data_IF_645244696586
#
_entry.id   IF_645244696586
#
_cell.length_a   1.000
_cell.length_b   1.000
_cell.length_c   1.000
_cell.angle_alpha   90.00
_cell.angle_beta   90.00
_cell.angle_gamma   90.00
#
_symmetry.space_group_name_H-M   'P 1'
#
loop_
_entity.id
_entity.type
_entity.pdbx_description
1 polymer ?
#
# COMPACT_ATOMS: atom_id res chain seq x y z
N UNK A 1 1.66 -8.62 66.53
CA UNK A 1 1.15 -7.31 65.73
C UNK A 1 1.03 -7.51 64.98
N UNK A 2 -0.15 -8.16 63.90
CA UNK A 2 0.01 -8.21 62.61
C UNK A 2 0.19 -6.90 61.69
N UNK A 3 0.73 -6.17 60.85
CA UNK A 3 0.58 -5.12 59.83
C UNK A 3 0.03 -6.19 59.23
N UNK A 4 -1.52 -5.24 58.65
CA UNK A 4 -1.93 -5.60 57.46
C UNK A 4 -1.27 -4.65 56.42
N UNK A 5 -1.16 -4.68 55.05
CA UNK A 5 -0.73 -4.42 53.92
C UNK A 5 -1.95 -4.55 53.21
N UNK A 6 -2.69 -3.06 53.54
CA UNK A 6 -4.20 -2.82 53.02
C UNK A 6 -3.52 -2.43 51.46
N UNK A 7 -3.60 -3.52 50.52
CA UNK A 7 -3.71 -3.13 49.02
C UNK A 7 -4.89 -2.21 48.89
N UNK A 8 -5.21 -1.38 48.50
CA UNK A 8 -6.47 -0.19 48.29
C UNK A 8 -6.82 -0.61 47.09
N UNK A 9 -7.52 -1.92 46.48
CA UNK A 9 -8.27 -1.58 45.19
C UNK A 9 -8.63 -0.32 44.68
N UNK A 10 -8.59 0.77 44.23
CA UNK A 10 -9.14 1.63 43.62
C UNK A 10 -10.47 1.13 43.05
N UNK A 11 -11.54 1.84 43.40
CA UNK A 11 -12.69 1.59 42.58
C UNK A 11 -12.92 2.47 41.59
N UNK A 12 -13.17 1.76 40.53
CA UNK A 12 -13.27 2.16 39.31
C UNK A 12 -14.54 3.07 39.16
N UNK A 13 -14.55 4.37 38.33
CA UNK A 13 -15.80 5.63 38.43
C UNK A 13 -16.77 5.35 37.42
N UNK A 14 -17.71 5.53 37.23
CA UNK A 14 -18.70 5.51 36.11
C UNK A 14 -17.49 6.33 34.86
N UNK A 15 -17.29 7.25 35.10
CA UNK A 15 -16.49 7.67 34.10
C UNK A 15 -15.24 6.89 33.23
N UNK A 16 -14.83 6.59 33.84
CA UNK A 16 -13.77 5.54 33.83
C UNK A 16 -13.89 4.02 32.88
N UNK A 17 -15.31 3.39 33.61
CA UNK A 17 -16.00 2.74 32.52
C UNK A 17 -16.39 3.05 30.89
N UNK A 18 -17.19 4.76 31.10
CA UNK A 18 -17.62 5.25 29.99
C UNK A 18 -16.19 5.18 28.84
N UNK A 19 -14.98 5.69 29.36
CA UNK A 19 -13.64 5.91 28.72
C UNK A 19 -13.61 4.25 28.07
N UNK A 20 -13.34 3.74 28.67
CA UNK A 20 -12.81 2.10 28.55
C UNK A 20 -14.52 1.24 27.33
N UNK A 21 -15.23 1.72 27.68
CA UNK A 21 -16.23 1.38 26.39
C UNK A 21 -16.00 2.19 25.14
N UNK A 22 -16.07 3.87 25.21
CA UNK A 22 -15.72 4.51 23.91
C UNK A 22 -14.72 3.61 23.48
N UNK A 23 -13.29 3.97 24.00
CA UNK A 23 -11.93 3.77 23.14
C UNK A 23 -11.79 1.62 22.64
N UNK A 24 -12.77 0.85 23.62
CA UNK A 24 -13.33 -0.44 22.81
C UNK A 24 -13.96 0.06 21.28
N UNK A 25 -14.62 0.53 21.43
CA UNK A 25 -15.60 0.74 19.95
C UNK A 25 -14.70 1.25 19.00
N UNK A 26 -13.85 2.26 18.90
CA UNK A 26 -13.20 2.96 18.24
C UNK A 26 -11.85 2.05 17.79
N UNK A 27 -11.34 1.21 18.47
CA UNK A 27 -10.48 -0.18 18.51
C UNK A 27 -11.40 -1.27 17.24
N UNK A 28 -12.48 -1.54 17.73
CA UNK A 28 -13.21 -1.99 16.70
C UNK A 28 -13.42 -1.61 15.10
N UNK A 29 -14.03 0.05 15.35
CA UNK A 29 -14.21 0.53 14.15
C UNK A 29 -12.65 0.32 13.59
N UNK A 30 -11.48 1.28 14.22
CA UNK A 30 -10.52 1.07 13.52
C UNK A 30 -10.20 -0.12 12.41
N UNK A 31 -9.83 -1.45 13.45
CA UNK A 31 -9.77 -2.34 12.59
C UNK A 31 -10.46 -2.89 11.23
N UNK A 32 -11.43 -1.75 10.94
CA UNK A 32 -12.30 -2.62 10.00
C UNK A 32 -12.32 -1.59 8.72
N UNK A 33 -11.44 -0.62 9.03
CA UNK A 33 -11.10 0.28 8.25
C UNK A 33 -10.07 -0.32 7.05
N UNK A 34 -10.25 -0.86 5.71
CA UNK A 34 -9.69 -1.11 5.05
C UNK A 34 -8.49 0.02 4.08
N UNK A 35 -7.78 -0.89 3.88
CA UNK A 35 -5.95 -0.25 3.40
C UNK A 35 -6.68 0.65 2.30
N UNK A 36 -6.91 0.44 1.63
CA UNK A 36 -7.66 1.10 0.50
C UNK A 36 -9.24 1.76 0.49
N UNK A 37 -9.42 2.33 1.35
CA UNK A 37 -11.13 2.71 1.57
C UNK A 37 -11.49 3.28 0.10
N UNK A 38 -13.02 2.89 -0.57
CA UNK A 38 -13.49 3.43 -1.24
C UNK A 38 -14.05 4.46 -0.98
N UNK A 39 -14.79 5.58 -2.07
CA UNK A 39 -15.65 6.92 -1.64
C UNK A 39 -16.72 5.90 -0.75
N UNK A 40 -17.31 4.82 -0.79
CA UNK A 40 -18.42 4.29 0.55
C UNK A 40 -17.78 4.11 1.43
N UNK A 41 -17.06 3.52 1.56
CA UNK A 41 -16.15 3.26 2.76
C UNK A 41 -15.46 4.84 3.37
N UNK A 42 -15.14 5.21 2.98
CA UNK A 42 -15.11 6.88 2.94
C UNK A 42 -16.35 7.65 3.88
N UNK A 43 -17.34 7.44 2.91
CA UNK A 43 -18.51 8.30 3.78
C UNK A 43 -19.34 7.21 5.22
N UNK A 44 -18.87 6.01 5.42
CA UNK A 44 -19.00 4.81 6.77
C UNK A 44 -18.05 5.49 7.52
N UNK A 45 -17.02 5.80 7.36
CA UNK A 45 -15.96 5.81 8.65
C UNK A 45 -15.66 7.69 9.05
N UNK A 46 -15.79 8.46 7.77
CA UNK A 46 -15.60 9.57 8.14
C UNK A 46 -16.34 10.52 9.36
N UNK A 47 -17.58 9.54 9.72
CA UNK A 47 -17.99 10.02 11.21
C UNK A 47 -17.78 9.78 12.43
N UNK A 48 -16.67 8.83 12.32
CA UNK A 48 -16.06 8.18 13.58
C UNK A 48 -14.48 8.89 13.64
N UNK A 49 -13.87 9.30 13.02
CA UNK A 49 -12.59 9.29 12.45
C UNK A 49 -11.92 10.88 14.10
N UNK A 50 -12.96 11.71 14.37
CA UNK A 50 -12.57 12.74 14.92
C UNK A 50 -12.70 11.73 16.50
N UNK A 51 -13.63 10.86 16.45
CA UNK A 51 -13.74 9.88 17.58
C UNK A 51 -12.05 9.37 17.99
N UNK A 52 -11.83 8.31 16.59
CA UNK A 52 -10.54 7.88 16.82
C UNK A 52 -9.83 8.60 17.09
N UNK A 53 -9.81 9.63 16.85
CA UNK A 53 -8.37 10.69 17.08
C UNK A 53 -8.26 10.89 18.42
N UNK A 54 -9.84 11.07 19.26
CA UNK A 54 -10.09 11.76 20.70
C UNK A 54 -9.49 10.47 21.71
N UNK A 55 -9.64 9.36 20.98
CA UNK A 55 -9.22 7.68 21.33
C UNK A 55 -7.73 7.77 21.22
N UNK A 56 -7.36 7.94 20.23
CA UNK A 56 -5.71 8.17 20.22
C UNK A 56 -4.43 8.92 20.50
N UNK A 57 -5.00 10.31 20.49
CA UNK A 57 -4.12 11.47 21.59
C UNK A 57 -4.63 11.90 22.83
N UNK A 58 -5.67 11.50 23.03
CA UNK A 58 -6.75 11.73 24.86
C UNK A 58 -6.84 10.92 25.70
N UNK A 59 -6.79 9.63 25.01
CA UNK A 59 -7.46 8.16 25.85
C UNK A 59 -6.30 7.40 25.43
N UNK A 60 -5.20 7.18 25.15
CA UNK A 60 -4.38 6.22 24.71
C UNK A 60 -4.04 5.73 26.19
N UNK A 61 -3.97 5.78 27.63
CA UNK A 61 -3.91 5.17 28.50
C UNK A 61 -4.85 4.22 29.01
N UNK A 62 -6.30 4.36 28.19
CA UNK A 62 -7.34 3.73 28.19
C UNK A 62 -7.62 2.48 27.53
N UNK A 63 -6.50 2.67 26.43
CA UNK A 63 -6.24 1.41 25.81
C UNK A 63 -5.59 0.20 26.09
N UNK A 64 -6.15 -1.06 25.76
CA UNK A 64 -5.04 -2.78 25.98
C UNK A 64 -4.02 -2.47 25.04
N UNK A 65 -2.62 -3.00 26.17
CA UNK A 65 -1.63 -2.98 24.97
C UNK A 65 -1.81 -3.59 23.63
N UNK A 66 -2.54 -5.00 23.65
CA UNK A 66 -2.72 -5.66 22.32
C UNK A 66 -3.32 -4.93 21.40
N UNK A 67 -3.75 -4.28 21.76
CA UNK A 67 -5.42 -2.96 20.79
C UNK A 67 -4.20 -1.38 20.53
N UNK A 68 -3.29 -1.17 21.46
CA UNK A 68 -2.43 -0.37 21.00
C UNK A 68 -2.52 0.44 19.69
N UNK A 69 -1.73 -0.42 19.20
CA UNK A 69 -1.87 0.00 17.50
C UNK A 69 -3.01 0.45 16.41
N UNK A 70 -4.46 -0.10 17.24
CA UNK A 70 -5.18 -0.17 16.19
C UNK A 70 -5.97 1.40 15.73
N UNK A 71 -6.08 2.44 16.95
CA UNK A 71 -6.55 3.45 16.29
C UNK A 71 -5.30 4.35 15.36
N UNK A 72 -4.17 4.01 15.39
CA UNK A 72 -3.09 5.13 14.50
C UNK A 72 -3.66 4.56 13.33
N UNK A 73 -3.28 2.47 13.58
CA UNK A 73 -3.33 2.31 12.18
C UNK A 73 -4.74 2.23 11.05
N UNK A 74 -5.96 2.73 11.95
CA UNK A 74 -7.20 2.83 11.54
C UNK A 74 -7.04 4.51 10.53
N UNK A 75 -6.64 5.64 11.34
CA UNK A 75 -6.52 7.09 10.95
C UNK A 75 -5.53 6.73 9.91
N UNK A 76 -4.25 6.05 9.69
CA UNK A 76 -3.23 5.74 8.90
C UNK A 76 -3.47 5.37 7.84
N UNK A 77 -4.50 4.79 7.61
CA UNK A 77 -5.17 3.89 6.77
C UNK A 77 -5.94 4.78 5.71
N UNK A 78 -7.14 5.43 6.96
CA UNK A 78 -7.90 6.32 6.46
C UNK A 78 -7.68 7.57 5.47
N UNK A 79 -6.21 8.12 5.86
CA UNK A 79 -6.06 8.81 5.41
C UNK A 79 -4.80 8.45 4.38
N UNK A 80 -4.02 7.67 4.33
CA UNK A 80 -2.98 7.21 3.49
C UNK A 80 -3.73 6.70 2.19
N UNK A 81 -4.71 5.79 2.43
CA UNK A 81 -5.59 4.69 1.09
C UNK A 81 -6.47 6.00 0.47
N UNK A 82 -6.44 7.39 1.24
CA UNK A 82 -6.94 8.79 0.32
C UNK A 82 -6.05 9.13 -0.83
N UNK A 83 -4.73 9.15 -0.50
CA UNK A 83 -3.61 9.74 -0.87
C UNK A 83 -3.27 11.28 -0.01
N UNK A 84 -4.06 11.06 1.15
CA UNK A 84 -3.52 12.24 2.23
C UNK A 84 -2.79 12.17 3.23
N UNK A 85 -1.37 11.78 2.57
CA UNK A 85 -0.20 11.43 3.03
C UNK A 85 0.49 11.98 4.03
N UNK A 86 0.19 13.79 4.34
CA UNK A 86 0.69 14.52 5.23
C UNK A 86 -0.73 14.10 6.62
N UNK A 87 -1.62 14.23 5.98
CA UNK A 87 -2.48 13.95 7.53
C UNK A 87 -2.61 12.37 7.95
N UNK A 88 -1.69 11.49 7.51
CA UNK A 88 -1.59 9.99 7.38
C UNK A 88 -0.31 10.09 8.66
N UNK A 89 0.59 10.84 8.36
CA UNK A 89 1.95 10.74 8.38
C UNK A 89 2.24 10.70 10.22
N UNK A 90 1.70 11.59 10.99
CA UNK A 90 1.72 11.79 12.12
C UNK A 90 1.43 10.42 13.02
N UNK A 91 0.10 9.49 12.39
CA UNK A 91 -0.50 8.23 12.73
C UNK A 91 0.51 7.16 13.15
N UNK A 92 1.20 7.44 11.64
CA UNK A 92 2.39 6.12 11.67
C UNK A 92 3.63 6.21 12.41
N UNK A 93 4.10 7.19 12.08
CA UNK A 93 5.27 7.75 13.00
C UNK A 93 5.24 8.06 14.52
N UNK A 94 4.02 8.13 15.02
CA UNK A 94 4.01 7.93 16.59
C UNK A 94 3.27 7.08 17.15
N UNK A 95 2.83 5.77 16.09
CA UNK A 95 2.59 4.64 16.91
C UNK A 95 3.64 3.42 17.07
N UNK A 96 4.62 3.35 16.38
CA UNK A 96 6.18 2.59 16.92
C UNK A 96 6.73 3.48 18.09
N UNK A 97 6.71 4.43 18.40
CA UNK A 97 6.93 5.49 19.41
C UNK A 97 6.52 4.64 20.72
N UNK A 98 5.04 5.23 20.17
CA UNK A 98 4.16 4.76 21.65
C UNK A 98 4.08 2.88 22.46
N UNK A 99 4.17 2.32 21.27
CA UNK A 99 4.88 0.91 21.12
C UNK A 99 5.48 0.74 22.44
N UNK A 100 6.83 1.31 22.29
CA UNK A 100 8.15 1.46 22.42
C UNK A 100 8.28 1.32 23.80
N UNK A 101 7.60 2.65 24.49
CA UNK A 101 7.64 3.32 25.55
C UNK A 101 6.54 2.28 26.92
N UNK A 102 5.70 1.78 25.98
CA UNK A 102 4.25 1.25 26.90
C UNK A 102 4.61 -0.07 26.70
N UNK A 103 5.18 -0.79 26.05
CA UNK A 103 5.29 -2.60 25.56
C UNK A 103 6.72 -2.89 25.59
N UNK A 104 7.18 -2.45 24.82
CA UNK A 104 8.48 -2.43 24.93
C UNK A 104 9.19 -2.62 23.47
N UNK A 105 10.36 -2.80 23.42
CA UNK A 105 11.09 -2.71 22.21
C UNK A 105 11.28 -4.18 21.30
N UNK A 106 10.60 -5.65 21.77
CA UNK A 106 10.96 -6.64 21.11
C UNK A 106 9.46 -7.25 20.84
N UNK A 107 7.68 -6.19 20.90
CA UNK A 107 6.68 -7.21 20.77
C UNK A 107 6.44 -6.89 19.44
N UNK A 108 5.57 -7.83 19.07
CA UNK A 108 5.09 -7.96 17.36
C UNK A 108 4.34 -6.87 16.57
N UNK A 109 3.35 -6.80 17.76
CA UNK A 109 2.87 -5.22 17.81
C UNK A 109 3.81 -4.05 16.59
N UNK A 110 4.80 -4.02 17.34
CA UNK A 110 5.98 -2.98 17.14
C UNK A 110 6.76 -2.96 15.40
N UNK A 111 6.78 -4.71 15.51
CA UNK A 111 7.10 -4.91 14.42
C UNK A 111 6.11 -4.56 12.95
N UNK A 112 4.80 -4.67 12.86
CA UNK A 112 3.61 -4.53 12.18
C UNK A 112 3.68 -2.52 12.44
N UNK A 113 4.01 -1.98 13.22
CA UNK A 113 4.13 -0.62 13.24
C UNK A 113 5.31 0.07 12.63
N UNK A 114 6.30 -0.39 12.55
CA UNK A 114 7.48 -0.27 11.81
C UNK A 114 7.44 -0.99 10.45
N UNK A 115 6.14 -1.66 10.11
CA UNK A 115 6.36 -2.44 8.92
C UNK A 115 5.56 -0.76 7.93
N UNK A 116 4.48 -0.63 8.46
CA UNK A 116 3.42 0.00 8.60
C UNK A 116 4.08 1.80 8.19
N UNK A 117 5.00 2.39 8.92
CA UNK A 117 6.16 3.53 9.00
C UNK A 117 6.76 3.12 7.81
N UNK A 118 7.53 1.77 7.38
CA UNK A 118 8.13 1.62 6.36
C UNK A 118 7.49 1.67 5.20
N UNK A 119 6.66 1.43 5.06
CA UNK A 119 5.67 1.51 3.82
C UNK A 119 5.28 3.30 3.46
N UNK A 120 4.69 4.00 4.36
CA UNK A 120 4.68 5.51 4.35
C UNK A 120 6.24 5.97 4.05
N UNK A 121 7.50 5.52 4.45
CA UNK A 121 8.24 6.05 4.23
C UNK A 121 8.85 5.68 2.52
N UNK A 122 8.55 4.60 1.79
CA UNK A 122 8.66 4.41 0.52
C UNK A 122 7.61 4.76 -0.05
N UNK A 123 6.88 5.61 0.26
CA UNK A 123 5.75 6.02 -0.36
C UNK A 123 6.17 7.80 -0.30
N UNK A 124 7.06 8.08 -0.02
CA UNK A 124 7.43 9.38 0.71
C UNK A 124 9.39 9.31 -0.47
N UNK A 125 9.50 7.78 -1.13
CA UNK A 125 10.56 7.98 -1.37
C UNK A 125 11.68 8.15 -0.34
N UNK A 126 12.00 8.12 1.00
CA UNK A 126 12.97 7.93 1.92
C UNK A 126 13.10 6.70 2.50
N UNK A 127 13.74 6.26 1.16
CA UNK A 127 14.17 4.81 0.83
C UNK A 127 15.00 4.06 1.98
N UNK A 128 16.32 5.04 2.70
CA UNK A 128 17.27 4.55 3.64
C UNK A 128 16.45 4.24 4.82
N UNK A 129 15.64 5.57 5.42
CA UNK A 129 14.69 4.71 6.63
C UNK A 129 13.54 3.93 6.50
N UNK A 130 13.17 4.22 4.85
CA UNK A 130 12.11 2.62 5.64
C UNK A 130 12.93 1.32 5.19
N UNK A 131 14.04 1.13 4.86
CA UNK A 131 15.19 0.04 4.71
C UNK A 131 15.67 -0.37 6.07
N UNK A 132 15.68 0.29 6.67
CA UNK A 132 16.11 0.51 8.32
C UNK A 132 14.86 -0.06 9.36
N UNK A 133 13.73 0.57 8.99
CA UNK A 133 12.54 -0.09 9.70
C UNK A 133 11.85 -1.31 9.12
N UNK A 134 12.22 -1.83 8.13
CA UNK A 134 11.85 -3.07 7.62
C UNK A 134 12.68 -3.96 7.90
N UNK A 135 13.92 -3.38 8.48
CA UNK A 135 14.75 -4.73 8.97
C UNK A 135 15.03 -4.87 10.04
N UNK A 136 14.31 -3.84 10.76
CA UNK A 136 14.33 -3.56 12.15
C UNK A 136 12.55 -5.06 12.70
N UNK A 137 12.07 -4.09 11.93
CA UNK A 137 10.50 -5.14 11.70
C UNK A 137 10.61 -7.19 11.38
N UNK A 138 11.38 -6.90 10.69
CA UNK A 138 11.82 -8.33 10.28
C UNK A 138 12.66 -8.58 11.48
N UNK A 139 13.58 -8.54 11.83
CA UNK A 139 14.67 -8.75 13.12
C UNK A 139 13.48 -9.01 14.56
N UNK A 140 12.91 -8.38 14.61
CA UNK A 140 11.59 -8.11 16.14
C UNK A 140 10.80 -9.56 15.57
N UNK A 141 10.10 -9.76 14.23
CA UNK A 141 8.88 -10.61 13.87
C UNK A 141 10.02 -12.54 14.01
N UNK A 142 10.80 -12.09 13.28
CA UNK A 142 12.01 -13.31 13.66
C UNK A 142 12.36 -13.81 14.44
N UNK A 143 12.87 -13.14 15.62
CA UNK A 143 13.02 -13.51 16.85
C UNK A 143 11.70 -13.88 17.91
N UNK A 144 10.58 -13.13 17.59
CA UNK A 144 9.61 -13.32 18.71
C UNK A 144 8.47 -14.43 17.85
N UNK A 145 8.61 -14.84 16.78
CA UNK A 145 7.55 -15.58 16.59
C UNK A 145 8.06 -17.18 15.04
N UNK A 146 9.26 -16.76 15.06
CA UNK A 146 10.43 -17.85 14.12
C UNK A 146 10.54 -17.11 12.67
N UNK A 147 11.66 -17.87 12.21
CA UNK A 147 11.75 -17.41 10.92
C UNK A 147 10.30 -18.23 9.27
N UNK A 148 9.98 -18.64 10.03
CA UNK A 148 8.74 -19.42 9.31
C UNK A 148 7.40 -19.17 9.78
N UNK A 149 7.41 -17.74 10.40
CA UNK A 149 5.96 -17.53 11.05
C UNK A 149 5.22 -16.58 9.69
N UNK A 150 4.17 -16.78 8.93
CA UNK A 150 3.53 -15.52 8.44
C UNK A 150 3.79 -13.65 8.40
N UNK A 151 3.67 -13.55 9.50
CA UNK A 151 4.33 -12.14 9.82
C UNK A 151 5.84 -11.58 9.14
N UNK A 152 6.84 -12.98 9.49
CA UNK A 152 8.15 -12.94 8.51
C UNK A 152 8.38 -12.68 7.19
N UNK A 153 7.02 -13.53 6.91
CA UNK A 153 7.03 -13.63 5.28
C UNK A 153 6.14 -12.34 4.61
N UNK A 154 5.47 -11.28 5.40
CA UNK A 154 5.15 -10.63 4.80
C UNK A 154 5.87 -9.09 5.09
N UNK A 155 6.58 -9.24 5.99
CA UNK A 155 8.12 -8.04 6.14
C UNK A 155 8.61 -8.61 5.19
N UNK A 156 9.79 -9.45 4.94
CA UNK A 156 10.20 -10.17 3.78
C UNK A 156 9.51 -10.15 2.12
N UNK A 157 8.34 -9.61 1.85
CA UNK A 157 7.96 -8.98 0.63
C UNK A 157 8.02 -8.03 0.58
N UNK A 158 8.06 -7.18 1.59
CA UNK A 158 7.85 -5.06 1.78
C UNK A 158 8.75 -4.87 1.12
N UNK A 159 10.05 -5.43 2.29
CA UNK A 159 11.25 -5.17 2.44
C UNK A 159 11.92 -5.69 0.42
N UNK A 160 11.33 -6.85 0.04
CA UNK A 160 11.80 -6.95 -1.49
C UNK A 160 11.12 -6.02 -2.39
N UNK A 161 9.95 -5.38 -1.74
CA UNK A 161 9.54 -4.39 -2.58
C UNK A 161 10.28 -2.83 -2.96
N UNK A 162 10.43 -2.64 -2.03
CA UNK A 162 11.80 -1.50 -1.50
C UNK A 162 13.07 -1.75 -2.63
N UNK A 163 13.75 -3.12 -2.23
CA UNK A 163 14.93 -3.59 -2.86
C UNK A 163 14.68 -3.45 -4.46
N UNK A 164 13.34 -4.15 -4.76
CA UNK A 164 12.63 -3.50 -6.18
C UNK A 164 12.84 -2.19 -6.70
N UNK A 165 12.32 -1.14 -6.00
CA UNK A 165 12.14 0.26 -6.06
C UNK A 165 13.60 0.93 -5.57
N UNK A 166 14.45 0.19 -5.41
CA UNK A 166 15.87 0.76 -5.67
C UNK A 166 17.38 -0.16 -6.75
N UNK A 167 16.09 -0.69 -7.72
CA UNK A 167 17.02 -1.14 -8.53
C UNK A 167 17.86 -2.55 -8.33
N UNK A 168 17.66 -3.24 -6.95
CA UNK A 168 18.34 -4.26 -5.96
C UNK A 168 17.69 -5.36 -6.53
N UNK A 169 17.95 -5.72 -8.02
CA UNK A 169 16.74 -7.24 -8.13
C UNK A 169 17.24 -8.20 -7.64
N UNK A 170 18.56 -8.89 -7.62
CA UNK A 170 18.87 -10.32 -6.93
C UNK A 170 18.59 -10.13 -5.31
N UNK A 171 18.18 -9.21 -4.77
CA UNK A 171 18.08 -9.38 -3.49
C UNK A 171 16.64 -9.31 -3.24
N UNK A 172 15.96 -8.39 -4.23
CA UNK A 172 14.25 -8.68 -3.87
C UNK A 172 14.05 -9.93 -4.64
N UNK A 173 14.36 -10.53 -5.62
CA UNK A 173 14.28 -12.06 -5.93
C UNK A 173 14.24 -12.54 -5.17
N UNK A 174 15.17 -13.26 -4.10
CA UNK A 174 15.64 -14.03 -3.07
C UNK A 174 14.59 -13.56 -1.95
N UNK A 175 14.32 -12.37 -2.02
CA UNK A 175 13.59 -12.30 -0.54
C UNK A 175 11.89 -12.49 -0.84
N UNK A 176 11.40 -12.30 -2.06
CA UNK A 176 9.98 -12.73 -3.10
C UNK A 176 10.09 -14.32 -2.80
N UNK A 177 10.67 -14.87 -3.68
CA UNK A 177 10.63 -16.61 -2.99
C UNK A 177 10.71 -16.65 -1.82
N UNK A 178 11.36 -16.53 -0.99
CA UNK A 178 11.53 -16.97 0.42
C UNK A 178 10.27 -17.03 0.92
N UNK A 179 9.68 -15.64 1.03
CA UNK A 179 8.25 -15.21 1.44
C UNK A 179 7.56 -15.69 0.74
N UNK A 180 7.09 -16.27 -0.57
CA UNK A 180 6.03 -17.63 -1.00
C UNK A 180 6.60 -18.32 -0.75
N UNK A 181 7.09 -19.07 -0.48
CA UNK A 181 7.65 -20.58 0.48
C UNK A 181 6.86 -20.22 1.68
N UNK A 182 7.23 -19.52 2.33
CA UNK A 182 6.63 -19.38 3.89
C UNK A 182 4.99 -19.43 3.58
N UNK A 183 4.50 -18.53 2.85
CA UNK A 183 2.95 -18.22 2.77
C UNK A 183 2.56 -19.23 2.20
N UNK A 184 2.83 -19.80 1.55
CA UNK A 184 2.48 -21.18 0.97
C UNK A 184 1.59 -22.35 1.93
N UNK A 185 3.37 -22.91 2.43
CA UNK A 185 3.22 -23.25 3.45
C UNK A 185 2.33 -23.27 4.87
N UNK A 186 2.07 -21.76 5.18
CA UNK A 186 1.35 -21.71 6.57
C UNK A 186 0.34 -21.30 6.19
N UNK A 187 -0.27 -20.72 5.09
CA UNK A 187 -1.73 -19.85 5.16
C UNK A 187 -2.16 -20.81 3.85
N UNK A 188 -1.71 -21.42 2.91
CA UNK A 188 -1.99 -22.14 1.57
C UNK A 188 -1.99 -21.33 0.79
N UNK A 189 -2.03 -22.06 -0.53
CA UNK A 189 -1.86 -21.48 -2.23
C UNK A 189 -2.61 -20.26 -2.35
N UNK A 190 -3.74 -20.16 -1.90
CA UNK A 190 -5.02 -19.33 -2.21
C UNK A 190 -5.43 -18.29 -1.39
N UNK A 191 -4.20 -17.84 -0.27
CA UNK A 191 -4.53 -16.63 0.46
C UNK A 191 -4.29 -15.14 0.24
N UNK A 192 -4.53 -14.43 0.14
CA UNK A 192 -4.44 -12.67 -0.28
C UNK A 192 -3.35 -12.52 -0.26
N UNK A 193 -2.11 -13.21 0.52
CA UNK A 193 -0.95 -12.67 0.88
C UNK A 193 0.12 -13.36 -0.31
N UNK A 194 -0.13 -14.74 -0.33
CA UNK A 194 0.41 -15.36 -1.45
C UNK A 194 -0.11 -14.56 -2.98
N UNK A 195 -1.49 -14.50 -2.71
CA UNK A 195 -1.45 -13.40 -4.44
C UNK A 195 -0.58 -12.33 -4.41
N UNK A 196 -0.45 -11.48 -4.04
CA UNK A 196 0.19 -10.05 -3.39
C UNK A 196 1.68 -10.30 -3.93
N UNK A 197 2.37 -11.18 -3.07
CA UNK A 197 3.59 -11.69 -3.31
C UNK A 197 3.78 -12.44 -4.65
N UNK A 198 3.10 -12.91 -5.33
CA UNK A 198 2.86 -13.38 -6.60
C UNK A 198 2.91 -12.48 -7.30
N UNK A 199 2.46 -11.54 -7.78
CA UNK A 199 2.08 -10.48 -8.63
C UNK A 199 3.20 -9.50 -8.13
N UNK A 200 4.01 -9.31 -6.88
CA UNK A 200 4.96 -8.36 -6.76
C UNK A 200 6.36 -9.51 -7.72
N UNK A 201 6.56 -10.39 -7.27
CA UNK A 201 7.75 -11.15 -8.19
C UNK A 201 7.27 -11.12 -9.32
N UNK A 202 6.03 -11.41 -10.06
CA UNK A 202 5.79 -10.98 -11.85
C UNK A 202 6.72 -9.71 -12.19
N UNK A 203 6.10 -9.03 -11.34
CA UNK A 203 6.54 -7.56 -11.60
C UNK A 203 8.13 -7.46 -11.73
N UNK A 204 8.27 -8.27 -10.64
CA UNK A 204 10.29 -8.00 -10.57
C UNK A 204 10.86 -9.15 -12.24
N UNK A 205 10.13 -9.94 -12.50
CA UNK A 205 10.56 -11.15 -13.69
C UNK A 205 10.15 -9.85 -14.76
N UNK A 206 9.20 -9.37 -15.08
CA UNK A 206 8.68 -8.34 -16.22
C UNK A 206 10.39 -7.43 -16.19
N UNK A 207 10.51 -6.84 -15.11
CA UNK A 207 11.59 -5.86 -15.20
C UNK A 207 12.69 -6.15 -15.98
N UNK A 208 13.22 -7.89 -15.48
CA UNK A 208 14.34 -8.70 -16.13
C UNK A 208 13.83 -9.37 -17.28
N UNK A 209 12.74 -8.95 -17.73
CA UNK A 209 12.31 -9.59 -19.56
C UNK A 209 12.03 -10.91 -19.27
N UNK A 210 12.07 -11.81 -18.14
CA UNK A 210 11.41 -13.19 -17.95
C UNK A 210 10.37 -13.24 -17.98
N UNK A 211 9.91 -12.83 -19.15
CA UNK A 211 8.09 -13.04 -19.37
C UNK A 211 7.59 -14.36 -19.06
N UNK A 212 7.83 -15.49 -19.30
CA UNK A 212 7.41 -16.46 -19.74
C UNK A 212 7.56 -17.10 -17.84
N UNK A 213 8.48 -16.78 -17.22
CA UNK A 213 8.34 -16.84 -15.32
C UNK A 213 7.18 -15.48 -14.84
N UNK A 214 6.91 -14.85 -15.46
CA UNK A 214 6.10 -13.63 -14.90
C UNK A 214 4.59 -14.31 -14.93
N UNK A 215 4.11 -14.52 -16.28
CA UNK A 215 2.84 -14.70 -16.77
C UNK A 215 1.49 -15.62 -15.92
N UNK A 216 2.43 -16.72 -15.97
CA UNK A 216 2.07 -18.04 -14.52
C UNK A 216 1.18 -17.18 -13.55
N UNK A 217 2.52 -16.44 -12.86
CA UNK A 217 2.38 -15.83 -11.63
C UNK A 217 1.46 -14.64 -11.68
N UNK A 218 1.33 -13.94 -12.51
CA UNK A 218 0.28 -13.01 -12.79
C UNK A 218 -0.94 -13.40 -12.83
N UNK A 219 -1.59 -14.40 -13.68
CA UNK A 219 -2.49 -15.21 -13.47
C UNK A 219 -3.40 -15.92 -12.35
N UNK A 220 -2.41 -16.48 -11.70
CA UNK A 220 -2.68 -17.02 -10.34
C UNK A 220 -3.03 -16.18 -9.52
N UNK A 221 -1.98 -14.99 -9.37
CA UNK A 221 -2.28 -13.50 -8.48
C UNK A 221 -4.24 -13.02 -8.89
N UNK A 222 -4.42 -12.59 -10.05
CA UNK A 222 -5.34 -12.58 -10.92
C UNK A 222 -6.44 -12.91 -10.18
N UNK A 223 -6.44 -14.57 -10.47
CA UNK A 223 -7.51 -15.92 -10.26
C UNK A 223 -7.87 -15.71 -8.35
N UNK A 224 -6.86 -15.70 -7.92
CA UNK A 224 -7.14 -15.68 -6.21
C UNK A 224 -7.91 -14.35 -6.07
N UNK A 225 -7.50 -13.53 -6.37
CA UNK A 225 -7.66 -12.06 -5.99
C UNK A 225 -9.42 -12.39 -6.32
N UNK A 226 -9.65 -12.45 -7.71
CA UNK A 226 -11.27 -12.74 -7.97
C UNK A 226 -12.02 -13.59 -7.38
N UNK A 227 -11.27 -14.44 -7.19
CA UNK A 227 -11.97 -15.80 -6.08
C UNK A 227 -12.40 -14.93 -4.89
N UNK A 228 -11.73 -14.03 -4.14
CA UNK A 228 -11.91 -13.87 -2.67
C UNK A 228 -12.73 -12.47 -2.79
N UNK A 229 -12.28 -11.62 -3.64
CA UNK A 229 -12.64 -10.03 -3.34
C UNK A 229 -13.81 -9.69 -4.61
N UNK A 230 -14.13 -10.78 -5.68
CA UNK A 230 -14.88 -10.43 -6.59
C UNK A 230 -14.61 -9.50 -7.49
N UNK A 231 -14.55 -9.37 -8.91
CA UNK A 231 -14.17 -9.04 -10.01
C UNK A 231 -14.10 -7.16 -10.21
N UNK A 232 -14.58 -6.65 -8.73
CA UNK A 232 -14.57 -5.13 -9.10
C UNK A 232 -14.18 -4.57 -7.63
N UNK A 233 -13.23 -5.60 -7.16
CA UNK A 233 -12.38 -4.90 -5.98
C UNK A 233 -11.58 -4.17 -6.53
N UNK A 234 -11.13 -2.93 -5.50
CA UNK A 234 -9.67 -2.19 -5.70
C UNK A 234 -8.34 -3.03 -6.37
N UNK A 235 -8.18 -4.13 -5.25
CA UNK A 235 -6.79 -5.11 -5.95
C UNK A 235 -7.28 -5.40 -6.81
N UNK A 236 -8.01 -5.58 -7.20
CA UNK A 236 -8.47 -6.31 -9.22
C UNK A 236 -8.06 -5.44 -9.74
N UNK A 237 -7.75 -3.96 -9.93
CA UNK A 237 -7.65 -2.96 -10.53
C UNK A 237 -6.00 -2.83 -10.64
N UNK A 238 -5.19 -3.11 -9.62
CA UNK A 238 -4.15 -3.18 -9.48
C UNK A 238 -3.10 -4.67 -9.80
N UNK A 239 -3.96 -5.76 -9.94
CA UNK A 239 -3.46 -6.63 -10.66
C UNK A 239 -3.69 -6.50 -12.16
N UNK A 240 -5.03 -5.99 -12.92
CA UNK A 240 -5.03 -5.37 -14.20
C UNK A 240 -4.03 -4.84 -14.72
N UNK A 241 -3.97 -3.66 -14.08
CA UNK A 241 -2.89 -2.57 -14.30
C UNK A 241 -0.98 -3.14 -14.68
N UNK A 242 -1.26 -4.21 -13.66
CA UNK A 242 0.31 -4.76 -14.28
C UNK A 242 0.44 -5.90 -14.88
N UNK A 243 -0.92 -6.35 -15.39
CA UNK A 243 -0.61 -7.68 -16.28
C UNK A 243 -0.90 -6.85 -17.77
N UNK A 244 -1.32 -5.51 -17.96
CA UNK A 244 -1.46 -4.53 -18.58
C UNK A 244 -0.39 -4.41 -19.06
N UNK A 245 1.12 -3.90 -18.35
CA UNK A 245 1.78 -3.38 -18.29
C UNK A 245 2.76 -4.55 -18.95
N UNK A 246 2.73 -5.90 -18.07
CA UNK A 246 3.14 -6.65 -18.77
C UNK A 246 3.01 -7.53 -20.24
N UNK A 247 1.67 -7.05 -20.83
CA UNK A 247 1.59 -7.24 -22.50
C UNK A 247 2.18 -5.65 -22.93
N UNK A 248 2.37 -4.73 -22.36
CA UNK A 248 2.51 -3.12 -23.19
C UNK A 248 4.19 -3.60 -22.99
N UNK A 249 5.13 -4.74 -22.31
CA UNK A 249 6.47 -4.78 -22.32
C UNK A 249 6.71 -5.65 -23.59
N UNK A 250 6.33 -6.10 -23.79
CA UNK A 250 5.83 -7.26 -25.33
C UNK A 250 5.66 -6.71 -26.37
N UNK A 251 5.18 -5.83 -26.39
CA UNK A 251 4.72 -5.10 -27.76
C UNK A 251 3.05 -5.28 -27.98
N UNK A 252 2.97 -6.07 -26.85
CA UNK A 252 0.95 -6.47 -27.38
C UNK A 252 -0.08 -5.71 -26.92
N UNK A 253 0.20 -4.49 -27.49
CA UNK A 253 -0.68 -2.95 -26.75
C UNK A 253 -2.48 -3.73 -27.19
N UNK A 254 -2.73 -4.79 -28.28
CA UNK A 254 -4.35 -4.91 -28.32
C UNK A 254 -4.70 -5.68 -26.90
N UNK A 255 -3.86 -6.32 -26.44
CA UNK A 255 -4.61 -7.14 -25.22
C UNK A 255 -3.96 -6.27 -23.86
N UNK A 256 -2.74 -5.59 -24.05
CA UNK A 256 -2.90 -4.52 -23.14
C UNK A 256 -3.78 -3.24 -22.34
N UNK A 257 -4.20 -2.63 -23.80
CA UNK A 257 -5.40 -1.91 -23.82
C UNK A 257 -6.78 -2.06 -22.60
N UNK A 258 -7.25 -3.00 -23.03
CA UNK A 258 -8.94 -3.21 -22.73
C UNK A 258 -8.75 -3.45 -20.98
N UNK A 259 -7.19 -4.21 -20.55
CA UNK A 259 -6.72 -3.94 -19.03
C UNK A 259 -6.38 -3.31 -18.21
N UNK A 260 -5.81 -1.98 -19.13
CA UNK A 260 -5.94 -0.53 -18.56
C UNK A 260 -6.77 0.22 -18.53
N UNK A 261 -7.69 -0.04 -19.02
CA UNK A 261 -9.48 0.54 -19.62
C UNK A 261 -10.18 0.23 -18.03
N UNK A 262 -9.82 -1.34 -18.38
CA UNK A 262 -10.80 -2.11 -17.20
C UNK A 262 -10.50 -1.52 -15.60
N UNK A 263 -8.79 -1.22 -15.48
CA UNK A 263 -8.37 -1.23 -14.01
C UNK A 263 -8.34 1.10 -13.93
N UNK A 264 -8.62 1.16 -14.83
CA UNK A 264 -8.81 3.00 -14.41
C UNK A 264 -10.49 3.06 -14.61
N UNK A 265 -11.27 2.37 -15.07
CA UNK A 265 -13.16 2.23 -14.83
C UNK A 265 -13.08 2.01 -13.47
N UNK A 266 -12.59 0.78 -12.40
CA UNK A 266 -12.75 0.36 -11.32
C UNK A 266 -12.24 1.28 -10.51
N UNK A 267 -11.09 1.74 -10.65
CA UNK A 267 -10.15 3.06 -9.80
C UNK A 267 -10.93 4.14 -9.84
N UNK A 268 -11.76 4.59 -11.11
CA UNK A 268 -12.65 6.09 -11.08
C UNK A 268 -13.85 5.67 -10.26
N UNK A 269 -14.39 4.47 -10.53
CA UNK A 269 -15.93 4.73 -9.88
C UNK A 269 -15.56 4.24 -8.26
N UNK A 270 -14.63 3.69 -7.72
CA UNK A 270 -14.51 3.03 -6.22
C UNK A 270 -13.46 4.40 -5.57
N UNK A 271 -12.69 5.10 -6.22
CA UNK A 271 -11.65 5.67 -5.47
C UNK A 271 -12.47 7.30 -5.34
N UNK A 272 -12.81 7.41 -7.05
CA UNK A 272 -13.34 9.04 -6.83
C UNK A 272 -11.62 9.14 -8.21
N UNK A 273 -12.44 10.54 -9.20
CA UNK A 273 -11.72 10.95 -10.79
C UNK A 273 -10.47 11.39 -9.91
N UNK A 274 -9.88 11.61 -8.63
CA UNK A 274 -8.53 12.58 -8.62
C UNK A 274 -7.97 11.79 -7.36
N UNK A 275 -8.06 10.47 -6.98
CA UNK A 275 -7.35 10.07 -6.53
C UNK A 275 -5.97 9.46 -7.13
N UNK A 276 -4.89 9.21 -6.22
CA UNK A 276 -3.12 9.56 -7.37
C UNK A 276 -3.30 7.80 -7.50
N UNK A 277 -4.11 7.03 -7.26
CA UNK A 277 -3.74 5.39 -8.44
C UNK A 277 -4.39 6.17 -9.63
N UNK A 278 -5.26 6.70 -9.73
CA UNK A 278 -5.76 6.75 -10.96
C UNK A 278 -4.80 7.66 -12.05
N UNK A 279 -3.83 8.49 -11.24
CA UNK A 279 -3.03 9.34 -12.11
C UNK A 279 -1.78 8.15 -12.72
N UNK A 280 -1.60 6.96 -11.84
CA UNK A 280 -0.58 6.10 -12.09
C UNK A 280 -1.49 5.48 -13.86
N UNK A 281 -3.11 5.19 -13.47
CA UNK A 281 -3.33 4.49 -14.45
C UNK A 281 -3.40 5.09 -15.94
N UNK A 282 -3.63 6.60 -15.63
CA UNK A 282 -3.80 7.56 -16.50
C UNK A 282 -2.86 7.45 -17.37
N UNK A 283 -1.23 8.02 -16.81
CA UNK A 283 -0.02 7.61 -17.22
C UNK A 283 0.08 6.30 -17.74
N UNK A 284 -0.02 5.10 -17.52
CA UNK A 284 0.27 3.79 -18.41
C UNK A 284 -1.02 4.05 -19.43
N UNK A 285 -2.21 4.06 -19.60
CA UNK A 285 -2.73 4.05 -20.71
C UNK A 285 -2.57 5.25 -21.74
N UNK A 286 -2.03 6.32 -21.52
CA UNK A 286 -1.40 7.33 -22.03
C UNK A 286 -0.13 6.92 -23.01
N UNK A 287 1.10 6.60 -22.00
CA UNK A 287 1.53 5.66 -22.68
C UNK A 287 1.64 4.66 -23.48
N UNK A 288 0.63 3.63 -23.11
CA UNK A 288 0.37 2.40 -24.43
C UNK A 288 0.31 3.64 -26.12
N UNK A 289 -0.96 4.66 -25.69
CA UNK A 289 -1.46 5.50 -26.90
C UNK A 289 -0.35 6.34 -27.68
N UNK A 290 0.38 7.03 -26.74
CA UNK A 290 1.81 7.69 -27.79
C UNK A 290 2.98 6.41 -28.15
N UNK A 291 2.98 5.08 -27.47
CA UNK A 291 3.54 3.84 -28.27
C UNK A 291 2.55 3.46 -29.46
N UNK A 292 1.38 3.59 -29.50
CA UNK A 292 0.80 3.51 -30.55
C UNK A 292 1.16 5.10 -31.87
N UNK A 293 1.55 5.59 -31.34
CA UNK A 293 1.56 7.22 -32.09
C UNK A 293 0.01 7.82 -32.13
N UNK A 294 -0.55 7.51 -30.75
CA UNK A 294 -2.13 8.50 -31.22
C UNK A 294 -2.09 9.29 -29.59
N UNK A 295 -1.31 10.39 -30.38
CA UNK A 295 -1.03 11.44 -29.33
C UNK A 295 -2.12 12.21 -29.00
N UNK A 296 -3.41 12.48 -29.87
CA UNK A 296 -5.05 12.95 -29.43
C UNK A 296 -5.40 12.41 -28.16
N UNK A 297 -5.46 11.39 -28.00
CA UNK A 297 -5.64 10.36 -27.33
C UNK A 297 -5.11 10.20 -26.28
N UNK A 298 -3.44 10.45 -26.33
CA UNK A 298 -2.15 10.40 -24.44
C UNK A 298 -2.54 11.73 -24.03
N UNK A 299 -2.68 12.49 -24.59
CA UNK A 299 -2.46 13.81 -23.99
C UNK A 299 -3.13 14.57 -23.19
N UNK A 300 -5.12 14.37 -23.47
CA UNK A 300 -5.75 14.62 -22.29
C UNK A 300 -5.46 13.61 -21.10
N UNK A 301 -4.76 12.36 -21.11
CA UNK A 301 -4.81 11.56 -20.30
C UNK A 301 -3.38 11.69 -19.32
N UNK A 302 -2.77 12.18 -20.23
CA UNK A 302 -0.92 13.00 -19.15
C UNK A 302 -1.15 13.97 -18.54
N UNK A 303 -2.23 14.72 -19.20
CA UNK A 303 -2.81 16.53 -18.71
C UNK A 303 -3.51 16.03 -17.12
N UNK A 304 -3.98 15.19 -17.37
CA UNK A 304 -5.52 14.94 -16.01
C UNK A 304 -3.67 13.89 -15.03
N UNK A 305 -3.39 13.21 -15.53
CA UNK A 305 -2.34 12.53 -14.02
C UNK A 305 -1.50 13.39 -14.06
N UNK A 306 -0.89 14.36 -14.38
CA UNK A 306 -0.21 15.78 -13.86
C UNK A 306 -0.50 16.31 -13.35
N UNK A 307 -1.92 16.50 -13.30
CA UNK A 307 -2.62 17.55 -12.06
C UNK A 307 -3.12 17.06 -11.15
N UNK A 308 -3.40 15.43 -11.11
CA UNK A 308 -3.59 14.62 -9.95
C UNK A 308 -2.23 14.88 -8.97
N UNK A 309 -1.39 14.26 -10.01
CA UNK A 309 0.26 13.95 -9.04
C UNK A 309 0.40 15.26 -8.39
N UNK A 310 0.39 16.45 -9.11
CA UNK A 310 1.00 17.99 -8.76
C UNK A 310 -0.24 18.14 -7.17
N UNK A 311 -1.22 17.94 -7.24
CA UNK A 311 -2.45 18.18 -6.16
C UNK A 311 -1.95 17.20 -4.96
N UNK A 312 -1.69 15.80 -5.52
CA UNK A 312 -1.02 15.07 -3.96
C UNK A 312 0.48 15.03 -3.40
N UNK A 313 1.38 15.03 -4.63
CA UNK A 313 2.74 15.07 -4.35
C UNK A 313 3.65 16.01 -4.62
N UNK A 314 4.54 16.59 -4.12
CA UNK A 314 5.82 17.12 -4.83
C UNK A 314 5.82 16.98 -6.19
N UNK A 315 6.25 18.34 -6.41
CA UNK A 315 6.80 18.18 -7.78
C UNK A 315 7.77 17.39 -8.16
N UNK A 316 8.82 17.29 -7.42
CA UNK A 316 9.96 16.64 -7.33
C UNK A 316 9.41 14.93 -7.12
N UNK A 317 8.54 14.47 -6.69
CA UNK A 317 7.97 13.69 -6.41
C UNK A 317 7.95 12.24 -8.23
N UNK A 318 8.49 10.86 -7.69
CA UNK A 318 8.70 10.13 -8.99
C UNK A 318 7.32 9.98 -9.95
N UNK A 319 5.89 9.58 -9.31
CA UNK A 319 4.84 9.56 -10.07
C UNK A 319 4.96 10.64 -10.78
N UNK A 320 5.40 12.08 -10.03
CA UNK A 320 4.84 13.27 -10.96
C UNK A 320 5.84 13.23 -11.70
N UNK A 321 7.21 13.71 -11.68
CA UNK A 321 8.08 13.38 -12.81
C UNK A 321 8.13 12.39 -13.97
N UNK A 322 7.57 11.30 -13.64
CA UNK A 322 7.18 10.17 -14.80
C UNK A 322 6.43 10.72 -15.46
N UNK A 323 4.97 11.25 -14.90
CA UNK A 323 3.96 11.85 -15.71
C UNK A 323 4.55 12.72 -16.79
N UNK A 324 5.08 14.10 -16.19
CA UNK A 324 5.91 15.17 -16.62
C UNK A 324 6.81 14.80 -17.40
N UNK A 325 7.73 14.02 -17.92
CA UNK A 325 8.86 13.10 -18.34
C UNK A 325 7.85 12.74 -19.85
N UNK A 326 6.95 11.99 -19.60
CA UNK A 326 6.09 11.19 -20.39
C UNK A 326 5.67 11.45 -21.24
N UNK A 327 4.76 12.80 -20.75
CA UNK A 327 4.41 13.87 -21.29
C UNK A 327 5.07 14.30 -22.32
N UNK A 328 6.41 15.01 -21.75
CA UNK A 328 7.30 15.87 -22.83
C UNK A 328 7.88 15.38 -23.88
N UNK A 329 8.02 13.76 -24.16
CA UNK A 329 8.15 13.09 -24.29
C UNK A 329 7.70 12.87 -26.19
N UNK A 330 6.35 13.09 -25.72
CA UNK A 330 5.47 12.88 -26.95
C UNK A 330 5.04 13.89 -27.47
N UNK A 331 5.06 15.18 -27.20
CA UNK A 331 5.39 16.54 -27.12
C UNK A 331 6.73 16.87 -28.28
N UNK A 332 7.49 16.33 -27.89
CA UNK A 332 8.85 15.90 -28.94
C UNK A 332 9.04 15.10 -29.78
N UNK A 333 8.16 13.96 -30.04
CA UNK A 333 8.14 13.43 -31.00
C UNK A 333 7.05 13.61 -31.89
N UNK A 334 5.81 14.55 -31.49
CA UNK A 334 5.10 14.76 -32.22
C UNK A 334 5.64 16.14 -33.04
N UNK A 335 6.65 16.71 -32.62
CA UNK A 335 7.46 18.04 -32.98
C UNK A 335 8.58 17.52 -34.35
N UNK A 336 9.10 16.22 -34.03
CA UNK A 336 9.82 15.62 -34.84
C UNK A 336 9.13 14.94 -36.04
N UNK A 337 7.52 14.70 -36.01
CA UNK A 337 7.08 14.38 -36.63
C UNK A 337 6.11 15.40 -37.74
N UNK A 338 6.11 16.55 -37.17
CA UNK A 338 5.87 17.86 -38.10
C UNK A 338 6.93 18.19 -39.06
N UNK A 339 8.09 17.78 -38.69
CA UNK A 339 9.28 17.99 -39.54
C UNK A 339 9.82 17.08 -40.67
N UNK A 340 9.19 16.28 -40.60
CA UNK A 340 9.41 14.94 -41.44
C UNK A 340 7.80 14.81 -42.23
N UNK A 341 7.59 15.75 -43.06
CA UNK A 341 6.52 15.51 -44.02
C UNK A 341 6.41 14.15 -44.72
N UNK A 342 5.82 13.25 -44.58
CA UNK A 342 5.66 11.63 -45.24
C UNK A 342 5.86 11.80 -46.79
N UNK A 343 6.68 11.39 -47.07
CA UNK A 343 7.27 11.33 -48.17
C UNK A 343 6.64 10.81 -49.31
#
# INVERSE_FOLDING_TARGET
MMQQTLVKVKQETEADQLKRAFVKIMIEISQIIPETPTLENIAIFEPSIEHIKVATDNLIEWLDDEDLIWPFVGLGRFYKGQGLYREASPYFEQCPNQIEQRIGNAHSTLATALNNLAVLYSDQEKYKEAELLYQRSLAISENQLGSEHPSVAISLNNLAELYYSQEKHEEAESLYIRSLIILEKQLGENHPHVATNLNNLAALYVFQGKYEEAEPLYQRSLSIKENLLGINHPEIAISLNNIAAFYYAQGKYEEAEPLYQRSLSIRENLLGVNHPDIAISLNNLAELYRSQGRYEEAEPLYRKAITITNQTFDTNHTNTQIAITNYFSMLSQISDKKLQPES
#
